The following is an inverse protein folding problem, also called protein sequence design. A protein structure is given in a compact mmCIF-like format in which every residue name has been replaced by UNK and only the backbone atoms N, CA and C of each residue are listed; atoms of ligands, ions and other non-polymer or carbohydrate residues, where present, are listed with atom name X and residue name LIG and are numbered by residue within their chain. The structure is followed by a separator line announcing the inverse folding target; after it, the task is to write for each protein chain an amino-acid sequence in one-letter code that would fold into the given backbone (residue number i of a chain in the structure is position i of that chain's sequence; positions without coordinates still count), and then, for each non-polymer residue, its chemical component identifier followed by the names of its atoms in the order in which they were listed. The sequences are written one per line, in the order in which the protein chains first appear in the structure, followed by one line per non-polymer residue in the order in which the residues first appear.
data_IF_060866412498
#
_entry.id   IF_060866412498
#
_cell.length_a   1.000
_cell.length_b   1.000
_cell.length_c   1.000
_cell.angle_alpha   90.00
_cell.angle_beta   90.00
_cell.angle_gamma   90.00
#
_symmetry.space_group_name_H-M   'P 1'
#
loop_
_entity.id
_entity.type
_entity.pdbx_description
1 polymer ?
#
# COMPACT_ATOMS: atom_id res chain seq x y z
N UNK A 1 -6.72 -21.13 28.88
CA UNK A 1 -7.29 -20.21 29.03
C UNK A 1 -7.50 -19.28 27.93
N UNK A 2 -7.77 -18.39 27.17
CA UNK A 2 -7.22 -17.24 26.98
C UNK A 2 -7.40 -15.53 27.52
N UNK A 3 -6.18 -15.29 26.74
CA UNK A 3 -6.42 -14.05 27.59
C UNK A 3 -7.79 -13.04 26.87
N UNK A 4 -7.86 -11.98 27.26
CA UNK A 4 -8.60 -10.98 26.63
C UNK A 4 -7.96 -10.21 25.00
N UNK A 5 -8.96 -10.47 24.18
CA UNK A 5 -8.95 -10.18 23.06
C UNK A 5 -7.40 -9.22 21.96
N UNK A 6 -6.91 -8.34 22.67
CA UNK A 6 -6.49 -7.44 22.64
C UNK A 6 -4.58 -8.41 23.07
N UNK A 7 -4.62 -8.92 23.88
CA UNK A 7 -3.77 -10.08 24.11
C UNK A 7 -3.67 -11.27 23.57
N UNK A 8 -4.81 -11.26 22.55
CA UNK A 8 -4.43 -12.96 21.63
C UNK A 8 -3.47 -13.40 21.06
N UNK A 9 -2.70 -11.76 20.71
CA UNK A 9 -2.06 -12.30 19.67
C UNK A 9 -0.58 -12.40 20.62
N UNK A 10 -0.56 -12.49 21.53
CA UNK A 10 1.03 -12.76 22.19
C UNK A 10 0.94 -14.01 22.56
N UNK A 11 -0.35 -14.48 23.20
CA UNK A 11 -0.73 -15.67 23.25
C UNK A 11 -0.70 -17.03 22.05
N UNK A 12 -1.16 -15.96 21.24
CA UNK A 12 -1.08 -17.05 19.72
C UNK A 12 0.20 -17.14 19.41
N UNK A 13 1.38 -16.12 19.79
CA UNK A 13 2.69 -16.43 19.14
C UNK A 13 3.61 -17.94 19.97
N UNK A 14 2.84 -17.27 21.58
CA UNK A 14 3.43 -18.55 22.57
C UNK A 14 3.00 -19.91 22.11
N UNK A 15 1.89 -20.20 20.98
CA UNK A 15 1.24 -21.28 20.80
C UNK A 15 1.74 -21.81 19.73
N UNK A 16 2.79 -21.16 18.84
CA UNK A 16 3.62 -21.73 18.04
C UNK A 16 4.58 -21.68 17.72
N UNK A 17 4.98 -21.02 18.50
CA UNK A 17 6.83 -20.94 18.63
C UNK A 17 7.41 -22.40 18.85
N UNK A 18 8.01 -23.13 18.30
CA UNK A 18 8.70 -24.45 19.31
C UNK A 18 9.61 -24.14 19.88
N UNK A 19 9.57 -25.56 20.96
CA UNK A 19 10.36 -25.43 21.87
C UNK A 19 11.78 -24.81 22.24
N UNK A 20 11.93 -23.99 21.67
CA UNK A 20 13.40 -23.41 21.94
C UNK A 20 14.22 -22.83 23.04
N UNK A 21 14.96 -23.80 23.81
CA UNK A 21 15.52 -23.69 24.86
C UNK A 21 16.96 -24.01 24.97
N UNK A 22 17.59 -23.33 25.91
CA UNK A 22 19.22 -23.15 26.27
C UNK A 22 19.58 -23.38 27.65
N UNK A 23 20.57 -24.19 28.04
CA UNK A 23 21.02 -24.69 29.10
C UNK A 23 22.47 -24.24 29.53
N UNK A 24 22.19 -23.07 29.90
CA UNK A 24 23.86 -22.25 30.10
C UNK A 24 23.78 -22.53 31.81
N UNK A 25 24.88 -23.46 32.13
CA UNK A 25 25.26 -23.95 33.34
C UNK A 25 24.06 -23.83 34.31
N UNK A 26 23.67 -23.80 35.65
CA UNK A 26 23.08 -23.82 36.20
C UNK A 26 21.50 -22.91 36.03
N UNK A 27 21.68 -22.54 34.74
CA UNK A 27 20.06 -21.57 34.11
C UNK A 27 19.83 -22.21 32.75
N UNK A 28 18.31 -21.89 32.60
CA UNK A 28 17.69 -22.38 31.63
C UNK A 28 16.76 -21.52 31.18
N UNK A 29 17.29 -21.12 29.99
CA UNK A 29 16.86 -19.44 28.63
C UNK A 29 15.55 -20.18 28.04
N UNK A 30 14.20 -20.01 28.48
CA UNK A 30 13.18 -20.67 27.13
C UNK A 30 13.10 -19.15 26.61
N UNK A 31 14.04 -19.50 24.96
CA UNK A 31 13.20 -18.61 24.25
C UNK A 31 11.87 -18.96 23.86
N UNK A 32 11.37 -19.98 23.45
CA UNK A 32 9.72 -20.34 23.20
C UNK A 32 8.93 -18.85 24.72
N UNK A 33 9.48 -18.56 24.96
CA UNK A 33 8.35 -17.42 26.10
C UNK A 33 9.09 -15.91 25.78
N UNK A 34 10.46 -16.44 25.64
CA UNK A 34 11.07 -15.10 25.94
C UNK A 34 10.85 -14.48 24.57
N UNK A 35 10.94 -14.94 23.01
CA UNK A 35 10.71 -14.44 21.77
C UNK A 35 9.08 -13.78 21.74
N UNK A 36 8.15 -14.42 22.10
CA UNK A 36 6.97 -13.73 22.10
C UNK A 36 6.54 -12.83 22.55
N UNK A 37 6.57 -13.07 24.20
CA UNK A 37 6.44 -12.26 24.84
C UNK A 37 7.58 -10.89 25.11
N UNK A 38 8.41 -11.32 25.22
CA UNK A 38 9.43 -9.78 25.00
C UNK A 38 9.64 -9.35 23.78
N UNK A 39 10.14 -10.26 23.28
CA UNK A 39 11.04 -9.62 21.39
C UNK A 39 9.80 -9.55 20.54
N UNK A 40 8.78 -10.12 20.28
CA UNK A 40 7.37 -9.48 19.55
C UNK A 40 6.66 -8.45 19.50
N UNK A 41 6.52 -7.91 21.48
CA UNK A 41 5.94 -6.78 21.50
C UNK A 41 6.83 -5.84 21.52
N UNK A 42 8.71 -5.77 21.70
CA UNK A 42 9.30 -4.96 21.72
C UNK A 42 9.94 -4.41 20.01
N UNK A 43 9.75 -5.64 19.16
CA UNK A 43 9.60 -5.62 17.74
C UNK A 43 8.43 -4.40 17.22
N UNK A 44 7.41 -4.95 17.86
CA UNK A 44 6.07 -4.13 17.16
C UNK A 44 5.81 -2.81 17.68
N UNK A 45 6.62 -2.29 18.79
CA UNK A 45 6.26 -0.94 19.32
C UNK A 45 7.55 -0.46 18.51
N UNK A 46 8.69 -1.23 19.03
CA UNK A 46 9.66 -0.86 18.38
C UNK A 46 9.75 0.25 16.82
N UNK A 47 9.12 -0.48 15.94
CA UNK A 47 8.74 -0.39 14.49
C UNK A 47 7.80 0.41 14.65
N UNK A 48 6.72 0.40 14.95
CA UNK A 48 5.82 1.80 15.37
C UNK A 48 6.61 2.66 15.67
N UNK A 49 7.07 3.21 16.47
CA UNK A 49 7.77 4.12 17.06
C UNK A 49 8.53 4.98 16.27
N UNK A 50 9.37 3.63 15.65
CA UNK A 50 10.47 3.70 14.48
C UNK A 50 9.78 4.39 13.26
N UNK A 51 8.79 3.99 12.78
CA UNK A 51 8.19 4.26 11.55
C UNK A 51 8.45 5.42 10.37
N UNK A 52 7.72 6.50 11.90
CA UNK A 52 7.87 8.04 10.93
C UNK A 52 9.53 8.39 10.70
N UNK A 53 10.22 8.11 11.32
CA UNK A 53 11.70 8.47 11.15
C UNK A 53 12.44 7.59 10.21
N UNK A 54 12.18 6.37 10.12
CA UNK A 54 12.31 5.39 8.50
C UNK A 54 11.89 6.02 7.35
N UNK A 55 10.54 6.15 7.66
CA UNK A 55 10.01 6.56 6.11
C UNK A 55 10.63 8.00 6.00
N UNK A 56 10.82 9.28 7.20
CA UNK A 56 11.19 10.22 6.45
C UNK A 56 12.91 10.30 5.77
N UNK A 57 13.65 9.12 6.15
CA UNK A 57 14.64 8.93 6.12
C UNK A 57 14.52 8.10 4.31
N UNK A 58 13.84 7.31 3.84
CA UNK A 58 13.87 6.77 2.91
C UNK A 58 12.86 7.86 1.54
N UNK A 59 11.78 8.88 1.88
CA UNK A 59 11.54 9.76 1.01
C UNK A 59 12.05 10.90 1.18
N UNK A 60 12.54 11.37 2.24
CA UNK A 60 13.28 12.86 2.32
C UNK A 60 12.46 13.69 2.67
N UNK A 61 10.69 13.44 3.04
CA UNK A 61 9.88 14.31 3.42
C UNK A 61 10.19 14.88 4.75
N UNK A 62 10.65 16.38 5.13
CA UNK A 62 10.48 16.94 6.30
C UNK A 62 9.34 18.20 6.51
N UNK A 63 8.40 18.00 5.54
CA UNK A 63 8.34 19.23 5.50
C UNK A 63 6.94 19.04 6.86
N UNK A 64 6.04 20.41 6.67
CA UNK A 64 4.46 20.40 7.68
C UNK A 64 3.53 19.78 6.46
N UNK A 65 2.88 18.88 6.89
CA UNK A 65 1.67 18.14 6.77
C UNK A 65 0.42 18.37 7.26
N UNK A 66 -0.21 19.22 7.00
CA UNK A 66 -1.71 19.49 7.52
C UNK A 66 -3.03 18.50 6.85
N UNK A 67 -3.07 17.85 5.71
CA UNK A 67 -3.70 17.33 4.88
C UNK A 67 -3.41 15.92 4.90
N UNK A 68 -4.24 14.67 5.01
CA UNK A 68 -4.16 13.20 5.12
C UNK A 68 -4.02 12.71 3.63
N UNK A 69 -3.36 11.98 3.78
CA UNK A 69 -3.06 11.27 2.64
C UNK A 69 -3.89 10.13 2.12
N UNK A 70 -4.57 10.11 1.03
CA UNK A 70 -5.54 8.61 0.81
C UNK A 70 -4.34 7.96 1.11
N UNK A 71 -4.54 6.45 1.12
CA UNK A 71 -4.04 5.41 1.24
C UNK A 71 -3.95 5.06 -0.29
N UNK A 72 -4.20 4.61 -0.79
CA UNK A 72 -3.91 4.53 -2.35
C UNK A 72 -2.91 5.28 -3.06
N UNK A 73 -2.93 6.73 -2.27
CA UNK A 73 -1.72 7.43 -2.50
C UNK A 73 -0.36 7.12 -2.29
N UNK A 74 -0.17 6.04 -1.11
CA UNK A 74 1.08 5.90 -1.04
C UNK A 74 1.40 4.03 -0.53
N UNK A 75 1.16 3.06 -1.61
CA UNK A 75 1.05 2.35 -2.07
C UNK A 75 1.98 1.35 -1.59
N UNK A 76 3.09 1.62 -1.12
CA UNK A 76 4.34 0.88 -0.14
C UNK A 76 3.90 1.43 1.68
N UNK A 77 3.95 2.23 1.83
CA UNK A 77 3.41 2.62 3.32
C UNK A 77 2.01 2.00 3.34
N UNK A 78 1.09 2.00 2.32
CA UNK A 78 -0.57 0.89 2.77
C UNK A 78 -0.16 -0.20 3.06
N UNK A 79 0.57 -1.14 2.26
CA UNK A 79 1.00 -2.23 1.85
C UNK A 79 1.74 -2.51 3.14
N UNK A 80 2.76 -2.29 3.64
CA UNK A 80 3.62 -2.63 4.75
C UNK A 80 2.49 -2.59 5.80
N UNK A 81 1.68 -1.46 6.07
CA UNK A 81 0.41 -1.03 7.25
C UNK A 81 -0.18 -2.52 7.16
N UNK A 82 -1.00 -2.74 5.59
CA UNK A 82 -1.81 -4.11 5.78
C UNK A 82 -0.91 -5.63 6.20
N UNK A 83 0.25 -5.87 5.59
CA UNK A 83 1.23 -6.48 5.99
C UNK A 83 1.39 -6.93 7.55
N UNK A 84 1.55 -5.46 8.44
CA UNK A 84 1.78 -5.90 9.82
C UNK A 84 0.53 -5.81 10.91
N UNK A 85 -0.93 -5.63 9.88
CA UNK A 85 -1.87 -5.90 10.43
C UNK A 85 -2.55 -7.35 10.12
N UNK A 86 -1.90 -8.37 9.31
CA UNK A 86 -1.93 -9.38 8.68
C UNK A 86 -1.29 -10.36 9.74
N UNK A 87 0.01 -10.03 9.78
CA UNK A 87 0.69 -10.64 10.57
C UNK A 87 0.48 -10.41 12.18
N UNK A 88 -0.21 -9.68 12.56
CA UNK A 88 -1.25 -9.58 13.82
C UNK A 88 -2.37 -10.22 13.97
N UNK A 89 -2.94 -10.64 12.95
CA UNK A 89 -4.41 -10.98 12.88
C UNK A 89 -4.19 -12.68 13.03
N UNK A 90 -2.61 -12.63 11.97
CA UNK A 90 -2.45 -14.30 11.88
C UNK A 90 -2.20 -14.81 13.53
N UNK A 91 -1.35 -14.14 14.77
CA UNK A 91 -1.09 -14.42 15.63
C UNK A 91 -2.09 -14.40 16.45
N UNK A 92 -2.84 -13.57 16.17
CA UNK A 92 -4.14 -13.42 17.02
C UNK A 92 -5.38 -14.52 17.19
N UNK A 93 -5.38 -15.13 15.70
CA UNK A 93 -5.90 -16.25 15.15
C UNK A 93 -5.80 -17.76 15.82
N UNK A 94 -4.11 -17.64 16.02
CA UNK A 94 -3.00 -18.50 16.31
C UNK A 94 -3.70 -18.60 17.99
N UNK A 95 -3.91 -17.88 18.65
CA UNK A 95 -4.64 -17.45 20.12
C UNK A 95 -5.83 -18.24 20.27
N UNK A 96 -6.60 -18.55 19.25
CA UNK A 96 -7.90 -19.24 19.42
C UNK A 96 -7.58 -20.84 18.73
N UNK A 97 -6.54 -21.48 18.25
CA UNK A 97 -6.02 -22.49 17.61
C UNK A 97 -7.05 -23.67 18.37
N UNK A 98 -7.27 -23.82 19.54
CA UNK A 98 -8.20 -24.71 20.31
C UNK A 98 -9.98 -24.41 20.09
N UNK A 99 -10.41 -23.60 19.91
CA UNK A 99 -11.73 -23.10 19.73
C UNK A 99 -11.82 -23.38 17.99
N UNK A 100 -10.62 -23.15 17.33
CA UNK A 100 -10.61 -23.40 15.72
C UNK A 100 -10.92 -25.22 15.70
N UNK A 101 -9.99 -25.61 16.31
CA UNK A 101 -10.15 -26.67 16.52
C UNK A 101 -10.99 -27.67 16.96
N UNK A 102 -11.79 -27.43 17.86
CA UNK A 102 -12.51 -28.14 18.39
C UNK A 102 -14.19 -27.30 17.91
N UNK A 103 -14.25 -26.06 16.82
CA UNK A 103 -15.51 -25.89 16.26
C UNK A 103 -15.27 -26.46 14.77
N UNK A 104 -14.17 -26.74 14.20
CA UNK A 104 -14.06 -27.41 12.44
C UNK A 104 -13.80 -28.67 12.77
N UNK A 105 -13.53 -29.37 13.67
CA UNK A 105 -12.68 -30.73 13.77
C UNK A 105 -11.99 -31.15 13.54
N UNK A 106 -11.47 -29.73 13.15
CA UNK A 106 -9.86 -30.43 12.63
C UNK A 106 -8.48 -30.52 13.78
N UNK A 107 -7.40 -31.28 13.50
CA UNK A 107 -6.32 -31.45 14.26
C UNK A 107 -5.53 -30.24 14.55
N UNK A 108 -5.42 -30.11 16.01
CA UNK A 108 -4.78 -29.06 16.51
C UNK A 108 -3.17 -28.88 16.12
N UNK A 109 -2.60 -29.99 15.81
CA UNK A 109 -1.28 -29.84 15.17
C UNK A 109 -1.09 -29.39 13.92
N UNK A 110 -1.93 -29.92 13.00
CA UNK A 110 -1.88 -29.69 11.58
C UNK A 110 -2.38 -27.76 12.05
N UNK A 111 -3.38 -27.32 12.70
CA UNK A 111 -3.61 -25.73 12.69
C UNK A 111 -2.52 -25.15 13.40
N UNK A 112 -1.99 -25.50 14.26
CA UNK A 112 -0.10 -25.25 14.47
C UNK A 112 1.16 -24.99 13.60
N UNK A 113 0.87 -26.12 12.66
CA UNK A 113 2.15 -26.20 11.77
C UNK A 113 1.58 -24.85 10.66
N UNK A 114 0.37 -25.05 10.10
CA UNK A 114 -0.32 -24.54 9.22
C UNK A 114 0.11 -22.62 9.98
N UNK A 115 0.07 -22.24 11.41
CA UNK A 115 0.16 -21.29 11.46
C UNK A 115 1.83 -20.47 11.50
N UNK A 116 2.26 -21.51 12.02
CA UNK A 116 3.73 -21.66 11.81
C UNK A 116 4.57 -20.32 10.17
N UNK A 117 3.63 -21.13 9.08
CA UNK A 117 3.82 -21.21 8.11
C UNK A 117 3.13 -19.37 7.88
N UNK A 118 1.98 -19.84 7.96
CA UNK A 118 1.08 -18.88 7.80
C UNK A 118 1.38 -17.13 8.38
N UNK A 119 2.24 -17.16 9.37
CA UNK A 119 2.64 -15.82 10.17
C UNK A 119 3.75 -15.39 9.69
N UNK A 120 4.20 -16.07 8.50
CA UNK A 120 5.49 -15.23 7.87
C UNK A 120 4.52 -15.20 6.46
N UNK A 121 4.39 -15.94 5.88
CA UNK A 121 3.67 -16.00 4.21
C UNK A 121 2.62 -14.70 3.61
N UNK A 122 1.78 -15.07 4.77
CA UNK A 122 0.58 -14.40 4.52
C UNK A 122 0.78 -12.45 4.75
N UNK A 123 1.57 -11.79 5.51
CA UNK A 123 2.24 -10.48 5.36
C UNK A 123 2.41 -10.41 4.29
N UNK A 124 3.32 -11.38 3.75
CA UNK A 124 4.10 -10.88 2.01
C UNK A 124 2.79 -10.93 1.04
N UNK A 125 2.09 -11.96 1.02
CA UNK A 125 1.00 -12.00 0.42
C UNK A 125 0.08 -10.85 0.39
N UNK A 126 -0.27 -10.14 1.41
CA UNK A 126 -1.48 -9.15 1.93
C UNK A 126 -0.21 -7.98 1.40
N UNK A 127 0.96 -7.96 1.69
CA UNK A 127 1.68 -6.83 1.22
C UNK A 127 1.69 -6.85 -0.54
N UNK A 128 1.90 -7.86 -1.26
CA UNK A 128 1.75 -7.83 -2.51
C UNK A 128 0.51 -7.21 -3.12
N UNK A 129 -0.42 -8.54 -2.40
CA UNK A 129 -1.96 -8.06 -3.44
C UNK A 129 -2.65 -6.57 -3.15
N UNK A 130 -1.92 -5.98 -1.52
CA UNK A 130 -2.63 -4.44 -1.14
C UNK A 130 -1.86 -3.73 -2.13
N UNK A 131 -0.47 -3.86 -2.59
CA UNK A 131 0.48 -2.87 -3.40
C UNK A 131 -0.07 -2.56 -4.47
N UNK A 132 -0.69 -3.99 -5.29
CA UNK A 132 -0.83 -4.14 -6.33
C UNK A 132 -2.46 -3.45 -6.95
N UNK A 133 -3.32 -3.61 -5.88
CA UNK A 133 -4.50 -2.78 -5.59
C UNK A 133 -4.80 -1.42 -5.41
N UNK A 134 -3.85 -0.62 -4.68
CA UNK A 134 -3.20 0.43 -5.15
C UNK A 134 -2.78 1.07 -5.91
N UNK A 135 -2.10 0.64 -6.90
CA UNK A 135 -1.15 0.67 -8.03
C UNK A 135 -2.49 0.88 -9.05
N UNK A 136 -3.23 -0.24 -9.05
CA UNK A 136 -4.89 -0.28 -10.09
C UNK A 136 -5.46 0.88 -9.79
N UNK A 137 -5.98 1.29 -8.54
CA UNK A 137 -6.47 2.37 -8.09
C UNK A 137 -6.21 3.50 -8.76
N UNK A 138 -4.77 3.56 -8.17
CA UNK A 138 -4.26 5.16 -9.12
C UNK A 138 -4.18 5.09 -10.36
N UNK A 139 -4.16 3.95 -11.42
CA UNK A 139 -4.72 4.10 -12.92
C UNK A 139 -5.95 4.53 -13.31
N UNK A 140 -6.65 3.92 -12.30
CA UNK A 140 -8.44 4.24 -12.49
C UNK A 140 -8.32 5.55 -12.13
N UNK A 141 -7.90 6.62 -11.25
CA UNK A 141 -7.81 7.23 -10.90
C UNK A 141 -7.51 8.19 -12.12
N UNK A 142 -5.86 8.14 -12.73
CA UNK A 142 -5.36 8.80 -13.68
C UNK A 142 -6.54 8.59 -14.91
N UNK A 143 -6.78 7.95 -15.30
CA UNK A 143 -7.38 7.22 -16.28
C UNK A 143 -8.69 8.55 -16.53
N UNK A 144 -9.83 8.32 -15.14
CA UNK A 144 -10.66 9.26 -14.93
C UNK A 144 -10.67 10.95 -15.17
N UNK A 145 -9.09 11.01 -14.15
CA UNK A 145 -8.69 12.71 -14.58
C UNK A 145 -8.25 13.05 -15.51
N UNK A 146 -8.35 12.08 -16.47
CA UNK A 146 -7.69 12.31 -18.21
C UNK A 146 -9.07 12.38 -19.34
N UNK A 147 -9.99 11.38 -19.01
CA UNK A 147 -11.06 11.44 -19.81
C UNK A 147 -12.39 11.58 -19.28
N UNK A 148 -12.14 11.76 -18.17
CA UNK A 148 -14.22 11.89 -17.30
C UNK A 148 -14.47 10.70 -16.82
N UNK A 149 -15.90 10.93 -16.84
CA UNK A 149 -16.37 9.99 -15.62
C UNK A 149 -17.39 8.87 -16.72
N UNK A 150 -17.26 7.63 -16.61
CA UNK A 150 -18.17 6.93 -17.91
C UNK A 150 -19.74 7.17 -17.52
N UNK A 151 -20.44 7.42 -18.25
CA UNK A 151 -22.09 8.27 -18.11
C UNK A 151 -22.75 6.96 -18.23
N UNK A 152 -22.27 5.96 -18.21
CA UNK A 152 -23.07 4.11 -18.52
C UNK A 152 -24.15 4.42 -20.06
N UNK A 153 -24.12 5.20 -20.73
CA UNK A 153 -24.98 5.75 -21.87
C UNK A 153 -24.02 4.54 -23.06
N UNK A 154 -24.35 3.96 -23.80
CA UNK A 154 -23.70 3.34 -24.74
C UNK A 154 -24.51 3.57 -26.05
N UNK A 155 -23.57 4.08 -26.76
CA UNK A 155 -23.80 4.78 -28.09
C UNK A 155 -23.66 3.74 -28.94
N UNK A 156 -24.43 3.18 -30.23
CA UNK A 156 -24.19 2.43 -31.43
C UNK A 156 -23.97 3.55 -32.72
N UNK A 157 -22.93 3.67 -33.55
CA UNK A 157 -22.30 4.08 -34.40
C UNK A 157 -23.22 3.57 -35.93
N UNK A 158 -23.47 4.22 -36.89
CA UNK A 158 -23.85 3.62 -37.64
C UNK A 158 -22.73 2.80 -38.55
N UNK A 159 -21.66 2.73 -38.16
CA UNK A 159 -20.83 1.35 -39.11
C UNK A 159 -20.75 0.80 -37.71
N UNK A 160 -21.56 0.30 -36.97
CA UNK A 160 -21.84 -0.53 -35.74
C UNK A 160 -20.86 -0.68 -34.78
N UNK A 161 -20.07 0.58 -34.49
CA UNK A 161 -19.09 0.45 -33.70
C UNK A 161 -19.86 0.87 -31.77
N UNK A 162 -19.37 0.46 -31.28
CA UNK A 162 -19.79 1.01 -29.54
C UNK A 162 -19.21 2.08 -28.84
N UNK A 163 -19.37 3.14 -28.38
CA UNK A 163 -18.64 4.03 -27.98
C UNK A 163 -19.99 4.74 -26.39
N UNK A 164 -18.90 4.94 -25.56
CA UNK A 164 -19.46 5.32 -24.30
C UNK A 164 -18.86 6.66 -24.13
N UNK A 165 -19.49 7.62 -24.08
CA UNK A 165 -19.44 9.41 -23.98
C UNK A 165 -18.92 9.08 -22.87
N UNK A 166 -17.85 10.40 -22.71
CA UNK A 166 -17.24 10.44 -21.15
C UNK A 166 -17.84 11.99 -20.35
N UNK A 167 -18.44 11.87 -19.64
CA UNK A 167 -18.79 13.40 -18.29
C UNK A 167 -17.45 13.93 -17.87
N UNK A 168 -17.00 14.97 -18.08
CA UNK A 168 -16.04 15.94 -17.70
C UNK A 168 -16.26 15.96 -16.32
N UNK A 169 -15.03 15.68 -15.43
CA UNK A 169 -15.35 15.62 -14.03
C UNK A 169 -15.76 16.79 -13.09
N UNK A 170 -16.18 17.15 -12.33
CA UNK A 170 -16.52 18.45 -11.51
C UNK A 170 -14.98 18.77 -10.87
N UNK A 171 -15.02 20.13 -11.31
CA UNK A 171 -13.41 21.05 -10.85
C UNK A 171 -12.90 20.28 -9.20
N UNK A 172 -13.92 20.25 -8.12
CA UNK A 172 -13.40 19.49 -6.91
C UNK A 172 -13.18 17.86 -7.08
N UNK A 173 -13.92 17.53 -7.58
CA UNK A 173 -13.68 15.92 -7.56
C UNK A 173 -12.29 15.61 -8.56
N UNK A 174 -11.36 16.64 -9.97
CA UNK A 174 -10.61 16.22 -10.21
C UNK A 174 -9.37 17.03 -9.52
N UNK A 175 -9.51 18.07 -8.85
CA UNK A 175 -8.94 18.23 -7.85
C UNK A 175 -8.62 17.41 -7.07
N UNK A 176 -9.36 16.43 -6.63
CA UNK A 176 -9.13 15.71 -5.01
C UNK A 176 -8.00 14.76 -5.46
N UNK A 177 -8.44 13.97 -6.84
CA UNK A 177 -7.77 12.75 -7.53
C UNK A 177 -6.09 13.84 -7.46
N UNK A 178 -6.16 14.93 -7.99
CA UNK A 178 -4.94 15.31 -8.76
C UNK A 178 -3.93 16.27 -6.98
N UNK A 179 -4.60 17.14 -6.43
CA UNK A 179 -3.86 17.67 -5.43
C UNK A 179 -2.94 16.93 -4.48
N UNK A 180 -2.79 15.59 -4.41
CA UNK A 180 -1.74 14.77 -3.50
C UNK A 180 0.03 15.07 -4.05
N UNK A 181 0.83 14.94 -3.37
CA UNK A 181 1.86 15.13 -3.42
C UNK A 181 2.58 13.79 -4.31
N UNK A 182 3.41 13.82 -5.07
CA UNK A 182 4.17 12.46 -5.47
C UNK A 182 5.92 12.99 -5.14
N UNK A 183 6.49 12.37 -4.27
CA UNK A 183 7.56 12.01 -3.54
C UNK A 183 8.37 11.61 -5.12
N UNK A 184 9.72 12.27 -5.52
CA UNK A 184 10.42 11.50 -6.79
C UNK A 184 12.02 10.54 -5.98
N UNK A 185 12.17 9.44 -6.00
CA UNK A 185 13.21 8.21 -5.75
C UNK A 185 14.11 9.40 -5.89
N UNK A 186 14.70 9.61 -4.25
CA UNK A 186 15.74 10.79 -4.12
C UNK A 186 17.12 10.22 -4.94
N UNK A 187 17.71 10.31 -5.84
CA UNK A 187 19.02 10.28 -6.45
C UNK A 187 20.06 10.38 -5.93
N UNK A 188 21.57 9.82 -6.41
CA UNK A 188 22.84 9.69 -6.12
C UNK A 188 23.35 10.91 -6.70
N UNK A 189 23.07 11.79 -5.74
CA UNK A 189 23.84 13.68 -6.54
C UNK A 189 25.74 13.50 -6.78
N UNK A 190 26.02 13.81 -7.34
CA UNK A 190 26.93 13.38 -8.09
C UNK A 190 27.83 14.42 -6.89
N UNK A 191 29.02 13.47 -6.22
CA UNK A 191 29.53 13.78 -4.99
C UNK A 191 30.57 15.15 -5.41
N UNK A 192 30.37 15.71 -6.28
CA UNK A 192 31.20 17.15 -7.10
C UNK A 192 30.05 18.03 -7.27
N UNK A 193 30.21 19.38 -6.34
CA UNK A 193 29.22 20.75 -7.01
C UNK A 193 29.98 20.93 -8.71
N UNK A 194 28.89 22.17 -9.38
CA UNK A 194 28.96 22.30 -10.32
C UNK A 194 30.43 22.98 -10.71
N UNK A 195 31.35 23.37 -9.96
CA UNK A 195 32.80 23.47 -9.51
C UNK A 195 33.99 22.84 -9.40
N UNK A 196 33.11 21.62 -9.20
CA UNK A 196 33.82 20.00 -8.95
C UNK A 196 34.15 19.71 -7.36
N UNK A 197 34.01 20.76 -6.95
CA UNK A 197 34.30 20.37 -4.84
C UNK A 197 33.20 19.31 -4.58
N UNK A 198 33.99 18.62 -3.64
CA UNK A 198 33.44 17.20 -3.31
C UNK A 198 32.33 18.17 -2.11
N UNK A 199 31.26 17.77 -2.60
CA UNK A 199 30.12 18.07 -1.26
C UNK A 199 30.25 16.80 -0.28
N UNK A 200 30.25 17.75 0.92
CA UNK A 200 29.59 16.92 2.12
C UNK A 200 28.07 16.64 2.37
N UNK A 201 27.49 15.84 2.33
CA UNK A 201 26.39 15.59 2.50
C UNK A 201 25.10 14.80 1.29
N UNK A 202 25.84 14.43 0.33
CA UNK A 202 24.77 13.74 -0.21
C UNK A 202 24.01 12.48 0.06
N UNK A 203 23.43 11.60 -0.51
CA UNK A 203 22.13 10.65 -0.55
C UNK A 203 23.31 9.28 -0.99
N UNK A 204 23.66 8.70 0.19
CA UNK A 204 24.22 6.96 -0.08
C UNK A 204 23.50 6.38 -0.70
N UNK A 205 24.29 5.41 -1.38
CA UNK A 205 23.57 4.70 -1.83
C UNK A 205 22.54 3.77 -1.83
N UNK A 206 22.55 2.80 -0.56
CA UNK A 206 21.55 2.64 0.04
C UNK A 206 20.57 3.55 0.27
N UNK A 207 20.41 4.50 0.75
CA UNK A 207 19.48 5.33 1.03
C UNK A 207 18.37 5.77 -0.15
N UNK A 208 19.59 5.91 -1.52
CA UNK A 208 18.93 6.11 -3.02
C UNK A 208 17.82 4.53 -3.49
N UNK A 209 18.49 3.45 -2.80
CA UNK A 209 18.05 2.10 -3.43
C UNK A 209 16.69 1.64 -2.47
N UNK A 210 16.93 2.47 -1.27
CA UNK A 210 15.50 2.43 -0.97
C UNK A 210 14.70 2.82 -0.72
N UNK A 211 14.85 4.67 -1.63
CA UNK A 211 14.04 4.91 -1.88
C UNK A 211 13.25 4.62 -2.95
N UNK A 212 14.36 4.31 -3.96
CA UNK A 212 13.64 3.56 -5.20
C UNK A 212 12.90 2.59 -4.92
N UNK A 213 13.06 1.65 -4.36
CA UNK A 213 12.05 0.65 -3.97
C UNK A 213 11.17 0.96 -3.33
N UNK A 214 10.89 1.96 -2.30
CA UNK A 214 9.41 2.70 -2.16
C UNK A 214 8.92 3.20 -2.80
N UNK A 215 9.46 4.06 -3.54
CA UNK A 215 8.48 5.16 -4.30
C UNK A 215 8.64 5.00 -5.88
N UNK A 216 9.14 4.06 -6.56
CA UNK A 216 10.14 4.04 -7.97
C UNK A 216 8.72 2.99 -8.65
N UNK A 217 7.78 2.62 -8.28
CA UNK A 217 6.65 2.26 -8.56
C UNK A 217 5.36 2.78 -8.58
N UNK A 218 5.52 4.04 -8.15
CA UNK A 218 3.97 5.17 -8.11
C UNK A 218 3.67 5.73 -9.85
N UNK A 219 2.39 5.42 -9.51
CA UNK A 219 2.03 5.86 -11.30
C UNK A 219 1.89 7.11 -10.86
N UNK A 220 2.43 8.10 -12.51
CA UNK A 220 2.15 9.82 -12.19
C UNK A 220 1.16 10.20 -12.20
N UNK A 221 0.79 11.24 -11.71
CA UNK A 221 -0.39 11.67 -12.06
C UNK A 221 -0.16 12.69 -13.15
N UNK A 222 -1.68 12.87 -13.77
CA UNK A 222 -1.62 13.83 -14.62
C UNK A 222 -1.22 14.86 -14.67
N UNK A 223 -0.16 15.33 -15.79
CA UNK A 223 0.36 16.73 -15.85
C UNK A 223 -0.64 17.99 -16.31
N UNK A 224 -0.55 19.05 -15.46
CA UNK A 224 -1.31 20.22 -16.00
C UNK A 224 -1.46 20.58 -17.81
N UNK A 225 -0.40 20.28 -18.53
CA UNK A 225 -0.66 19.93 -19.96
C UNK A 225 -1.41 18.90 -19.90
N UNK A 226 -1.15 17.58 -19.90
CA UNK A 226 -2.28 15.81 -20.33
C UNK A 226 -3.24 16.57 -19.76
N UNK A 227 -3.84 17.52 -18.87
CA UNK A 227 -5.44 17.97 -18.23
C UNK A 227 -5.78 19.04 -19.15
N UNK A 228 -4.88 19.92 -19.62
CA UNK A 228 -5.41 20.83 -20.65
C UNK A 228 -5.84 20.00 -22.00
N UNK A 229 -4.61 19.66 -22.85
CA UNK A 229 -4.70 18.51 -23.96
C UNK A 229 -5.99 17.91 -23.69
N UNK A 230 -6.33 16.88 -22.37
CA UNK A 230 -7.51 16.07 -22.45
C UNK A 230 -9.00 17.09 -22.72
N UNK A 231 -9.03 18.22 -21.87
CA UNK A 231 -9.97 18.99 -21.93
C UNK A 231 -10.38 19.76 -23.50
N UNK A 232 -9.31 20.02 -24.32
CA UNK A 232 -9.35 20.32 -25.87
C UNK A 232 -9.73 19.13 -26.87
N UNK A 233 -9.62 17.73 -26.61
CA UNK A 233 -9.82 16.38 -27.14
C UNK A 233 -11.28 15.80 -26.60
N UNK A 234 -11.85 16.27 -25.24
CA UNK A 234 -13.47 16.02 -25.27
C UNK A 234 -14.22 17.02 -25.54
N UNK A 235 -13.96 18.38 -25.83
CA UNK A 235 -14.48 19.35 -27.04
C UNK A 235 -14.77 18.87 -27.81
N UNK A 236 -13.94 18.64 -28.79
CA UNK A 236 -13.67 18.21 -30.34
C UNK A 236 -14.84 16.71 -30.21
N UNK A 237 -15.08 15.92 -29.44
CA UNK A 237 -15.84 14.75 -29.43
C UNK A 237 -16.95 15.15 -29.12
N UNK A 238 -17.40 15.95 -28.30
CA UNK A 238 -18.92 16.46 -28.25
C UNK A 238 -19.33 17.62 -29.16
N UNK A 239 -18.55 17.72 -29.83
CA UNK A 239 -19.18 18.82 -31.21
C UNK A 239 -18.93 17.97 -32.15
N UNK A 240 -18.31 16.86 -32.46
CA UNK A 240 -18.19 15.81 -33.85
C UNK A 240 -19.84 15.06 -33.34
N UNK A 241 -20.33 14.77 -31.89
CA UNK A 241 -21.28 14.06 -31.62
C UNK A 241 -22.45 14.90 -31.85
N UNK A 242 -22.50 16.12 -31.58
CA UNK A 242 -23.90 16.66 -31.92
C UNK A 242 -24.03 17.04 -33.70
N UNK A 243 -22.93 17.02 -34.00
CA UNK A 243 -23.39 17.02 -35.59
C UNK A 243 -23.56 16.08 -36.35
N UNK A 244 -23.70 14.32 -35.11
CA UNK A 244 -23.93 13.28 -36.22
C UNK A 244 -25.82 13.29 -35.41
N UNK A 245 -26.20 13.70 -34.30
CA UNK A 245 -28.04 14.33 -34.21
C UNK A 245 -28.95 13.61 -35.21
N UNK A 246 -29.26 13.35 -35.77
CA UNK A 246 -30.49 12.79 -36.80
C UNK A 246 -31.59 14.18 -36.06
N UNK A 247 -31.83 14.63 -36.96
CA UNK A 247 -33.06 16.14 -37.23
C UNK A 247 -34.23 15.10 -36.21
N UNK A 248 -34.80 15.60 -35.37
CA UNK A 248 -35.91 15.18 -35.05
C UNK A 248 -37.46 15.23 -35.68
N UNK A 249 -37.22 14.24 -36.51
CA UNK A 249 -38.69 14.31 -37.53
C UNK A 249 -39.89 14.76 -36.23
N UNK A 250 -40.59 15.42 -36.63
CA UNK A 250 -42.40 15.85 -36.08
C UNK A 250 -42.87 15.31 -36.20
#
# INVERSE_FOLDING_TARGET
SQPDWYMGWVEGAIRIVPNWEWHLGPTTWSWAIFLPGVGLMGLLFGLLAAWPFVEAWITGDKREHHILDRPRNAPTRTALGVAGMTCYAMFWIAGGNDIIATRYHLSLNAITIFMRVAVFVAPVIAFLVTRRLCLSLQRADRERALHGSEDGVIVRSREGGYSEAHVALPVDEQFTLTQHLQHEPLEIESGTDARGVRRKGGVSSLRARFSRWYLGHDIRKPSAGELADAAHHGAHELESSDDDEPAQLH
#
